data_IF_001812825083
#
_entry.id   IF_001812825083
#
_cell.length_a   1.000
_cell.length_b   1.000
_cell.length_c   1.000
_cell.angle_alpha   90.00
_cell.angle_beta   90.00
_cell.angle_gamma   90.00
#
_symmetry.space_group_name_H-M   'P 1'
#
loop_
_entity.id
_entity.type
_entity.pdbx_description
1 polymer ?
#
# COMPACT_ATOMS: atom_id res chain seq x y z
N UNK A 1 157.91 211.30 -62.32
CA UNK A 1 156.72 212.54 -62.11
C UNK A 1 155.61 212.08 -63.38
N UNK A 2 155.35 212.30 -64.71
CA UNK A 2 154.47 211.84 -65.12
C UNK A 2 153.85 210.27 -65.74
N UNK A 3 155.32 210.20 -66.34
CA UNK A 3 155.73 208.62 -66.44
C UNK A 3 154.91 207.77 -66.07
N UNK A 4 155.15 207.61 -64.40
CA UNK A 4 154.69 206.78 -63.59
C UNK A 4 153.45 206.88 -63.34
N UNK A 5 152.25 208.00 -63.25
CA UNK A 5 151.21 208.25 -62.84
C UNK A 5 150.52 207.24 -63.86
N UNK A 6 151.29 207.09 -65.52
CA UNK A 6 150.79 206.10 -66.49
C UNK A 6 150.76 205.06 -65.94
N UNK A 7 151.22 204.37 -65.65
CA UNK A 7 151.81 202.95 -65.10
C UNK A 7 150.98 202.45 -64.52
N UNK A 8 150.86 203.47 -63.85
CA UNK A 8 149.83 203.36 -62.80
C UNK A 8 147.94 203.39 -63.18
N UNK A 9 147.75 203.93 -63.75
CA UNK A 9 146.28 203.70 -64.14
C UNK A 9 146.06 202.96 -65.09
N UNK A 10 147.59 202.33 -65.96
CA UNK A 10 147.13 201.04 -67.07
C UNK A 10 146.50 199.90 -65.79
N UNK A 11 147.73 199.64 -64.98
CA UNK A 11 147.68 198.22 -63.77
C UNK A 11 146.12 198.93 -63.26
N UNK A 12 145.57 199.93 -62.87
CA UNK A 12 144.49 199.94 -62.53
C UNK A 12 143.55 199.68 -63.57
N UNK A 13 143.44 200.02 -64.32
CA UNK A 13 142.64 199.83 -65.55
C UNK A 13 142.71 198.12 -66.09
N UNK A 14 143.40 197.71 -65.81
CA UNK A 14 143.79 195.81 -65.56
C UNK A 14 142.77 195.26 -64.81
N UNK A 15 143.09 196.01 -63.39
CA UNK A 15 142.69 195.25 -62.50
C UNK A 15 140.68 195.49 -62.29
N UNK A 16 140.35 196.98 -62.87
CA UNK A 16 139.35 196.94 -62.68
C UNK A 16 138.60 196.05 -64.13
N UNK A 17 139.66 195.55 -65.28
CA UNK A 17 138.80 194.61 -66.41
C UNK A 17 139.00 193.01 -66.05
N UNK A 18 140.04 192.96 -65.20
CA UNK A 18 140.02 191.35 -64.32
C UNK A 18 138.79 191.22 -63.57
N UNK A 19 138.44 192.33 -62.58
CA UNK A 19 137.65 192.46 -61.61
C UNK A 19 136.32 192.46 -62.16
N UNK A 20 136.04 193.28 -63.77
CA UNK A 20 134.61 193.24 -64.81
C UNK A 20 134.70 191.17 -65.10
N UNK A 21 135.73 190.89 -65.20
CA UNK A 21 135.58 189.40 -65.91
C UNK A 21 134.67 188.32 -64.80
N UNK A 22 135.99 188.52 -63.56
CA UNK A 22 135.09 187.80 -62.62
C UNK A 22 133.95 188.01 -62.25
N UNK A 23 133.32 189.51 -61.96
CA UNK A 23 132.17 189.69 -61.93
C UNK A 23 130.76 189.09 -62.89
N UNK A 24 131.67 189.02 -64.39
CA UNK A 24 131.12 188.28 -65.08
C UNK A 24 130.63 186.57 -65.00
N UNK A 25 132.08 186.25 -64.68
CA UNK A 25 131.63 184.79 -64.46
C UNK A 25 130.81 184.56 -63.48
N UNK A 26 131.01 185.14 -62.16
CA UNK A 26 130.40 184.98 -60.72
C UNK A 26 128.51 185.36 -61.42
N UNK A 27 128.41 186.68 -62.26
CA UNK A 27 127.28 186.52 -62.43
C UNK A 27 126.35 185.19 -63.41
N UNK A 28 126.85 184.64 -64.06
CA UNK A 28 127.03 183.52 -64.96
C UNK A 28 126.86 182.03 -64.23
N UNK A 29 127.57 181.90 -63.01
CA UNK A 29 127.44 181.26 -62.05
C UNK A 29 126.23 181.18 -61.47
N UNK A 30 125.98 182.55 -60.34
CA UNK A 30 125.05 182.69 -60.26
C UNK A 30 123.72 182.41 -60.67
N UNK A 31 123.51 182.22 -62.11
CA UNK A 31 122.23 181.83 -62.71
C UNK A 31 122.02 180.27 -63.09
N UNK A 32 123.63 179.74 -63.14
CA UNK A 32 123.44 178.27 -63.38
C UNK A 32 123.28 177.55 -62.12
N UNK A 33 124.02 178.01 -60.77
CA UNK A 33 123.07 177.90 -59.46
C UNK A 33 121.35 178.14 -59.12
N UNK A 34 121.76 179.40 -59.79
CA UNK A 34 119.52 179.93 -59.57
C UNK A 34 118.76 178.43 -60.42
N UNK A 35 119.54 178.55 -61.68
CA UNK A 35 118.71 176.77 -62.73
C UNK A 35 118.65 175.58 -61.69
N UNK A 36 120.29 175.25 -61.22
CA UNK A 36 120.47 174.20 -60.49
C UNK A 36 119.23 174.22 -59.42
N UNK A 37 119.14 175.13 -58.87
CA UNK A 37 118.45 175.38 -57.34
C UNK A 37 116.76 175.13 -57.48
N UNK A 38 116.93 175.66 -58.87
CA UNK A 38 115.23 175.45 -59.73
C UNK A 38 114.69 173.85 -59.98
N UNK A 39 115.94 173.05 -60.71
CA UNK A 39 115.79 172.08 -60.77
C UNK A 39 115.75 171.06 -59.60
N UNK A 40 116.32 171.66 -58.17
CA UNK A 40 116.82 170.54 -56.99
C UNK A 40 114.97 170.87 -56.32
N UNK A 41 114.42 172.31 -56.93
CA UNK A 41 113.28 172.19 -55.92
C UNK A 41 112.13 171.33 -56.64
N UNK A 42 112.34 171.35 -58.31
CA UNK A 42 111.02 170.95 -58.83
C UNK A 42 111.43 169.10 -58.76
N UNK A 43 113.02 168.53 -58.67
CA UNK A 43 112.90 167.38 -58.03
C UNK A 43 112.44 167.14 -56.39
N UNK A 44 112.52 168.00 -55.87
CA UNK A 44 112.68 167.81 -54.37
C UNK A 44 110.30 167.15 -54.14
N UNK A 45 109.68 168.47 -55.25
CA UNK A 45 108.31 168.46 -55.43
C UNK A 45 107.71 167.18 -56.13
N UNK A 46 108.62 166.55 -57.19
CA UNK A 46 108.03 165.46 -57.68
C UNK A 46 108.35 163.93 -56.58
N UNK A 47 109.77 164.24 -55.96
CA UNK A 47 109.84 163.59 -54.68
C UNK A 47 108.78 163.30 -53.43
N UNK A 48 108.37 164.31 -53.03
CA UNK A 48 107.16 164.56 -52.38
C UNK A 48 106.18 164.36 -52.45
N UNK A 49 105.78 164.61 -53.83
CA UNK A 49 104.48 163.77 -54.87
C UNK A 49 104.63 162.46 -54.74
N UNK A 50 105.50 161.89 -55.68
CA UNK A 50 105.23 160.38 -55.35
C UNK A 50 105.78 159.61 -54.16
N UNK A 51 105.93 160.23 -52.87
CA UNK A 51 105.99 159.80 -51.71
C UNK A 51 104.55 159.94 -50.92
N UNK A 52 104.08 160.98 -51.24
CA UNK A 52 102.42 161.29 -50.83
C UNK A 52 101.78 160.02 -51.75
N UNK A 53 101.85 160.08 -52.89
CA UNK A 53 101.14 158.69 -53.56
C UNK A 53 101.41 156.99 -53.16
N UNK A 54 102.51 157.06 -52.98
CA UNK A 54 103.05 155.92 -52.77
C UNK A 54 102.92 155.56 -50.96
N UNK A 55 102.63 156.59 -50.03
CA UNK A 55 101.75 156.32 -48.72
C UNK A 55 100.32 156.33 -48.83
N UNK A 56 100.03 157.01 -49.96
CA UNK A 56 98.27 157.02 -50.19
C UNK A 56 98.12 155.47 -50.67
N UNK A 57 98.85 154.88 -51.67
CA UNK A 57 98.65 153.50 -52.41
C UNK A 57 98.44 152.38 -51.03
N UNK A 58 99.96 152.57 -50.35
CA UNK A 58 100.22 151.66 -49.10
C UNK A 58 98.94 151.64 -47.60
N UNK A 59 98.26 153.00 -47.87
CA UNK A 59 97.13 152.82 -46.91
C UNK A 59 96.13 152.24 -47.64
N UNK A 60 96.05 152.39 -48.81
CA UNK A 60 94.78 151.92 -49.18
C UNK A 60 94.82 149.92 -49.52
N UNK A 61 96.06 149.60 -49.51
CA UNK A 61 96.51 148.10 -49.97
C UNK A 61 96.16 147.82 -48.10
N UNK A 62 96.71 148.49 -47.29
CA UNK A 62 96.26 148.38 -46.12
C UNK A 62 94.84 148.26 -45.92
N UNK A 63 94.01 148.90 -46.06
CA UNK A 63 92.65 149.19 -45.50
C UNK A 63 91.86 147.95 -46.74
N UNK A 64 92.31 148.00 -47.31
CA UNK A 64 91.68 146.63 -48.56
C UNK A 64 91.71 145.46 -48.19
N UNK A 65 93.02 145.00 -47.59
CA UNK A 65 93.74 143.80 -47.06
C UNK A 65 93.09 143.15 -45.50
N UNK A 66 92.70 144.52 -44.70
CA UNK A 66 92.30 144.67 -43.30
C UNK A 66 90.68 143.98 -43.88
N UNK A 67 89.77 144.70 -44.52
CA UNK A 67 88.72 144.76 -45.02
C UNK A 67 88.42 142.99 -45.48
N UNK A 68 89.58 142.51 -46.20
CA UNK A 68 89.37 141.70 -46.68
C UNK A 68 89.96 140.48 -45.67
N UNK A 69 89.94 141.01 -44.85
CA UNK A 69 90.51 140.01 -43.28
C UNK A 69 89.45 140.01 -42.48
N UNK A 70 88.60 141.21 -42.28
CA UNK A 70 87.70 141.35 -41.47
C UNK A 70 86.21 140.62 -41.69
N UNK A 71 86.20 140.89 -43.33
CA UNK A 71 85.09 139.86 -44.05
C UNK A 71 85.52 138.52 -44.01
N UNK A 72 87.04 137.74 -44.39
CA UNK A 72 86.61 136.59 -44.08
C UNK A 72 86.49 136.01 -42.45
N UNK A 73 87.21 136.98 -41.57
CA UNK A 73 86.85 136.74 -40.14
C UNK A 73 85.15 136.45 -39.59
N UNK A 74 84.09 137.36 -40.54
CA UNK A 74 82.57 137.33 -40.35
C UNK A 74 82.42 135.67 -40.92
N UNK A 75 83.07 135.57 -42.56
CA UNK A 75 82.61 134.25 -43.18
C UNK A 75 82.89 133.33 -42.07
N UNK A 76 83.98 133.29 -41.56
CA UNK A 76 84.63 131.97 -40.76
C UNK A 76 83.59 132.37 -39.41
N UNK A 77 82.78 133.09 -38.25
CA UNK A 77 82.12 133.40 -37.13
C UNK A 77 81.03 132.77 -37.98
N UNK A 78 80.26 132.74 -39.19
CA UNK A 78 78.85 132.32 -39.87
C UNK A 78 78.86 130.65 -39.89
N UNK A 79 80.48 130.29 -40.02
CA UNK A 79 80.65 128.99 -40.61
C UNK A 79 80.57 128.11 -39.26
N UNK A 80 81.15 128.72 -38.41
CA UNK A 80 80.91 128.18 -37.12
C UNK A 80 80.11 127.97 -36.48
N UNK A 81 79.02 128.73 -36.45
CA UNK A 81 77.66 129.11 -35.88
C UNK A 81 76.62 127.95 -36.20
N UNK A 82 77.06 128.39 -37.89
CA UNK A 82 76.43 127.11 -38.96
C UNK A 82 76.50 125.47 -38.17
N UNK A 83 77.70 125.27 -38.68
CA UNK A 83 78.56 123.96 -38.07
C UNK A 83 77.92 123.63 -36.29
N UNK A 84 77.74 124.43 -35.36
CA UNK A 84 77.33 124.30 -34.26
C UNK A 84 75.84 124.57 -34.21
N UNK A 85 75.05 125.02 -35.08
CA UNK A 85 73.66 124.43 -35.25
C UNK A 85 73.38 122.99 -35.70
N UNK A 86 74.40 122.86 -36.63
CA UNK A 86 74.30 121.05 -37.42
C UNK A 86 74.77 120.53 -36.25
N UNK A 87 75.53 120.27 -35.37
CA UNK A 87 75.79 119.87 -34.20
C UNK A 87 74.67 119.46 -33.39
N UNK A 88 74.38 120.24 -33.12
CA UNK A 88 73.31 120.71 -31.74
C UNK A 88 72.29 119.78 -32.58
N UNK A 89 71.40 119.96 -33.87
CA UNK A 89 70.74 119.29 -34.38
C UNK A 89 71.08 117.90 -34.23
N UNK A 90 72.18 117.49 -34.81
CA UNK A 90 72.77 115.96 -34.90
C UNK A 90 72.34 115.71 -33.04
N UNK A 91 72.49 116.33 -32.51
CA UNK A 91 72.33 115.91 -31.03
C UNK A 91 71.01 115.72 -30.47
N UNK A 92 70.02 116.37 -31.08
CA UNK A 92 68.73 116.30 -30.63
C UNK A 92 68.35 115.15 -31.25
N UNK A 93 68.68 114.78 -32.43
CA UNK A 93 68.22 113.23 -33.43
C UNK A 93 68.89 112.34 -32.45
N UNK A 94 69.84 112.23 -32.26
CA UNK A 94 70.93 111.33 -32.04
C UNK A 94 70.12 111.11 -30.11
N UNK A 95 69.54 112.22 -29.45
CA UNK A 95 68.52 112.10 -28.37
C UNK A 95 67.21 111.45 -28.50
N UNK A 96 66.49 111.66 -29.19
CA UNK A 96 65.25 111.11 -29.74
C UNK A 96 65.73 109.69 -30.18
N UNK A 97 66.42 109.14 -31.07
CA UNK A 97 66.80 108.05 -31.36
C UNK A 97 67.03 107.18 -30.33
N UNK A 98 67.75 107.34 -29.49
CA UNK A 98 67.84 107.26 -28.58
C UNK A 98 66.35 106.61 -27.09
N UNK A 99 65.69 107.84 -27.20
CA UNK A 99 64.01 107.78 -26.67
C UNK A 99 63.90 106.34 -27.23
N UNK A 100 63.51 106.69 -28.72
CA UNK A 100 62.96 105.86 -29.53
C UNK A 100 62.65 104.41 -29.78
N UNK A 101 64.27 104.32 -28.88
CA UNK A 101 65.23 102.62 -28.72
C UNK A 101 64.60 102.42 -27.59
N UNK A 102 64.29 102.67 -26.36
CA UNK A 102 64.08 102.85 -25.11
C UNK A 102 62.55 102.52 -25.12
N UNK A 103 61.81 102.79 -25.77
CA UNK A 103 60.69 103.10 -25.83
C UNK A 103 60.23 101.34 -26.49
N UNK A 104 61.22 100.97 -28.24
CA UNK A 104 60.90 99.77 -28.74
C UNK A 104 61.38 98.47 -27.80
N UNK A 105 62.55 98.71 -26.62
CA UNK A 105 62.48 97.60 -25.90
C UNK A 105 61.66 97.66 -24.54
N UNK A 106 61.41 98.64 -24.13
CA UNK A 106 60.42 98.42 -23.02
C UNK A 106 59.17 97.98 -23.91
N UNK A 107 58.45 98.21 -24.56
CA UNK A 107 57.19 97.83 -25.39
C UNK A 107 57.68 96.07 -25.72
N UNK A 108 58.72 95.66 -26.50
CA UNK A 108 59.36 94.66 -26.79
C UNK A 108 59.28 93.50 -25.37
N UNK A 109 59.75 94.22 -24.98
CA UNK A 109 59.62 93.42 -23.06
C UNK A 109 58.43 93.45 -22.51
N UNK A 110 57.41 93.90 -22.50
CA UNK A 110 56.45 93.77 -22.16
C UNK A 110 55.46 92.54 -23.17
N UNK A 111 55.31 92.78 -24.67
CA UNK A 111 54.82 91.66 -25.58
C UNK A 111 55.50 90.72 -24.74
N UNK A 112 57.55 90.34 -24.51
CA UNK A 112 57.71 89.18 -24.40
C UNK A 112 56.86 88.47 -22.85
N UNK A 113 56.65 89.17 -22.37
CA UNK A 113 56.01 88.91 -20.67
C UNK A 113 54.60 88.39 -21.04
N UNK A 114 53.84 89.68 -22.05
CA UNK A 114 52.04 88.98 -22.40
C UNK A 114 52.30 87.30 -23.22
N UNK A 115 53.58 87.37 -24.27
CA UNK A 115 53.73 85.80 -24.51
C UNK A 115 53.84 84.75 -24.29
N UNK A 116 54.50 85.19 -23.06
CA UNK A 116 55.18 84.18 -21.97
C UNK A 116 53.98 83.87 -20.92
N UNK A 117 52.84 84.75 -20.48
CA UNK A 117 51.71 84.68 -19.85
C UNK A 117 50.90 83.89 -20.57
N UNK A 118 51.02 84.09 -22.07
CA UNK A 118 49.45 83.51 -22.82
C UNK A 118 50.21 82.19 -23.23
N UNK A 119 51.62 81.57 -23.03
CA UNK A 119 52.11 80.25 -23.41
C UNK A 119 51.77 79.31 -21.71
N UNK A 120 52.03 80.13 -20.97
CA UNK A 120 51.28 79.62 -19.61
C UNK A 120 50.25 78.97 -19.43
N UNK A 121 49.07 80.10 -19.43
CA UNK A 121 48.04 80.14 -20.17
C UNK A 121 47.34 78.40 -20.55
N UNK A 122 48.42 78.28 -21.81
CA UNK A 122 47.78 77.87 -23.04
C UNK A 122 48.44 76.34 -22.47
N UNK A 123 49.29 76.03 -21.62
CA UNK A 123 49.84 74.93 -21.38
C UNK A 123 48.77 74.49 -20.27
N UNK A 124 48.53 75.27 -19.64
CA UNK A 124 47.02 75.22 -17.84
C UNK A 124 46.35 74.89 -18.30
N UNK A 125 45.62 75.71 -19.21
CA UNK A 125 44.35 74.87 -20.26
C UNK A 125 44.60 73.60 -21.14
N UNK A 126 45.62 73.45 -21.90
CA UNK A 126 46.27 71.84 -22.37
C UNK A 126 45.79 70.63 -20.81
N UNK A 127 46.61 70.78 -20.03
CA UNK A 127 46.51 69.92 -18.61
C UNK A 127 45.17 70.03 -18.00
N UNK A 128 44.23 70.54 -17.87
CA UNK A 128 42.88 70.63 -17.45
C UNK A 128 42.02 69.79 -18.70
N UNK A 129 42.40 70.20 -19.75
CA UNK A 129 41.66 69.44 -21.05
C UNK A 129 42.34 68.29 -21.17
N UNK A 130 43.25 67.86 -21.16
CA UNK A 130 43.95 66.20 -20.48
C UNK A 130 43.13 65.20 -19.64
N UNK A 131 43.02 66.14 -18.51
CA UNK A 131 42.68 66.00 -17.06
C UNK A 131 41.26 65.66 -17.36
N UNK A 132 40.52 66.76 -18.47
CA UNK A 132 38.93 66.38 -18.24
C UNK A 132 38.50 65.03 -19.28
N UNK A 133 39.54 64.93 -20.24
CA UNK A 133 39.33 64.06 -20.91
C UNK A 133 40.17 62.47 -20.21
N UNK A 134 40.86 62.23 -19.60
CA UNK A 134 40.94 61.33 -18.77
C UNK A 134 39.92 60.84 -17.65
N UNK A 135 38.86 62.13 -16.86
CA UNK A 135 38.01 62.10 -16.79
C UNK A 135 37.00 61.79 -16.80
N UNK A 136 36.55 62.12 -18.08
CA UNK A 136 35.37 61.43 -19.37
C UNK A 136 35.59 60.11 -19.42
N UNK A 137 36.91 59.56 -19.81
CA UNK A 137 37.16 58.22 -19.87
C UNK A 137 36.98 56.87 -19.13
N UNK A 138 37.22 57.55 -17.44
CA UNK A 138 37.01 56.96 -16.57
C UNK A 138 35.49 56.70 -16.13
N UNK A 139 34.79 57.66 -16.66
CA UNK A 139 33.21 58.08 -16.44
C UNK A 139 32.65 57.00 -17.43
N UNK A 140 33.45 56.66 -18.27
CA UNK A 140 32.67 55.84 -19.76
C UNK A 140 32.54 54.44 -19.56
N UNK A 141 34.06 54.39 -18.87
CA UNK A 141 34.40 52.77 -18.26
C UNK A 141 33.37 52.03 -17.33
N UNK A 142 33.01 53.17 -16.06
CA UNK A 142 32.25 52.93 -15.24
C UNK A 142 30.87 52.43 -15.92
N UNK A 143 30.47 53.22 -16.37
CA UNK A 143 29.22 53.34 -17.13
C UNK A 143 28.79 51.68 -18.36
N UNK A 144 30.20 51.09 -18.32
CA UNK A 144 30.23 49.70 -19.21
C UNK A 144 30.28 48.71 -18.38
N UNK A 145 30.74 48.86 -17.34
CA UNK A 145 31.00 47.85 -16.02
C UNK A 145 29.52 47.52 -15.38
N UNK A 146 28.97 49.04 -14.78
CA UNK A 146 27.24 49.50 -14.47
C UNK A 146 26.96 48.21 -15.47
N UNK A 147 26.63 48.61 -16.61
CA UNK A 147 25.44 47.78 -17.47
C UNK A 147 26.11 46.52 -17.81
N UNK A 148 27.67 45.88 -17.26
CA UNK A 148 27.68 44.83 -17.62
C UNK A 148 26.91 43.93 -16.03
N UNK A 149 27.22 44.62 -15.06
CA UNK A 149 26.56 44.24 -13.87
C UNK A 149 25.36 43.97 -13.80
N UNK A 150 24.43 44.73 -14.58
CA UNK A 150 23.16 45.18 -14.35
C UNK A 150 22.61 44.15 -15.64
N UNK A 151 23.47 43.51 -16.47
CA UNK A 151 23.22 42.33 -17.33
C UNK A 151 23.18 41.09 -16.63
N UNK A 152 24.25 41.17 -15.91
CA UNK A 152 24.41 39.67 -14.88
C UNK A 152 23.41 39.36 -13.89
N UNK A 153 22.99 40.74 -13.38
CA UNK A 153 21.91 40.64 -12.43
C UNK A 153 20.54 40.45 -12.90
N UNK A 154 20.46 40.43 -14.11
CA UNK A 154 19.21 40.69 -14.92
C UNK A 154 19.04 38.67 -15.44
N UNK A 155 20.24 38.26 -15.68
CA UNK A 155 20.78 36.75 -15.97
C UNK A 155 20.50 35.91 -14.24
N UNK A 156 20.64 36.66 -13.53
CA UNK A 156 20.36 35.55 -12.30
C UNK A 156 19.11 35.59 -11.67
N UNK A 157 18.35 36.66 -11.79
CA UNK A 157 16.91 36.89 -11.53
C UNK A 157 15.66 36.06 -12.47
N UNK A 158 16.11 35.84 -13.77
CA UNK A 158 15.47 35.09 -15.16
C UNK A 158 15.83 33.26 -14.55
N UNK A 159 16.86 33.16 -13.96
CA UNK A 159 17.57 31.79 -13.70
C UNK A 159 16.84 31.64 -12.10
N UNK A 160 16.47 32.61 -11.07
CA UNK A 160 15.90 32.25 -9.25
C UNK A 160 14.15 32.28 -10.33
N UNK A 161 13.71 32.92 -11.19
CA UNK A 161 12.32 33.10 -11.51
C UNK A 161 12.02 31.48 -12.49
N UNK A 162 12.87 31.13 -13.18
CA UNK A 162 12.72 29.51 -13.39
C UNK A 162 12.92 28.20 -12.15
N UNK A 163 14.16 28.70 -11.54
CA UNK A 163 13.79 27.75 -10.33
C UNK A 163 12.40 27.93 -9.15
N UNK A 164 11.97 28.53 -9.51
CA UNK A 164 10.69 29.27 -8.74
C UNK A 164 9.11 28.19 -9.11
N UNK A 165 9.85 28.33 -10.31
CA UNK A 165 8.76 27.77 -11.62
C UNK A 165 9.04 26.25 -11.45
N UNK A 166 9.95 25.80 -11.44
CA UNK A 166 10.12 24.31 -11.31
C UNK A 166 9.50 23.84 -10.02
N UNK A 167 10.44 24.61 -8.64
CA UNK A 167 9.51 24.58 -7.12
C UNK A 167 7.76 24.50 -7.48
N UNK A 168 7.07 25.06 -8.31
CA UNK A 168 6.13 25.39 -8.14
C UNK A 168 4.98 23.87 -8.74
N UNK A 169 6.42 23.82 -9.68
CA UNK A 169 5.52 22.57 -10.89
C UNK A 169 5.60 21.04 -9.95
N UNK A 170 6.72 21.16 -9.28
CA UNK A 170 7.17 19.99 -8.22
C UNK A 170 6.10 19.60 -6.69
N UNK A 171 5.71 21.24 -6.47
CA UNK A 171 4.68 20.87 -5.24
C UNK A 171 3.77 20.60 -5.97
N UNK A 172 3.49 21.11 -7.17
CA UNK A 172 1.58 21.21 -7.83
C UNK A 172 1.45 19.53 -8.37
N UNK A 173 2.80 18.56 -8.61
CA UNK A 173 3.02 17.30 -8.51
C UNK A 173 3.05 16.49 -7.29
N UNK A 174 3.32 17.10 -5.99
CA UNK A 174 3.77 16.28 -5.23
C UNK A 174 2.31 16.70 -4.30
N UNK A 175 1.52 17.52 -4.28
CA UNK A 175 0.11 17.55 -4.03
C UNK A 175 -1.09 16.48 -5.06
N UNK A 176 -1.25 16.69 -6.37
CA UNK A 176 -1.22 16.04 -6.82
C UNK A 176 -1.17 14.12 -6.67
N UNK A 177 0.33 13.88 -6.52
CA UNK A 177 0.64 12.36 -6.11
C UNK A 177 -0.15 12.10 -4.80
N UNK A 178 0.10 13.01 -3.62
CA UNK A 178 -0.64 12.78 -2.30
C UNK A 178 -2.18 12.15 -2.09
N UNK A 179 -2.91 13.64 -3.19
CA UNK A 179 -4.10 13.00 -3.63
C UNK A 179 -4.77 11.40 -4.21
N UNK A 180 -3.94 10.84 -5.22
CA UNK A 180 -3.89 10.11 -5.48
C UNK A 180 -3.69 8.81 -5.19
N UNK A 181 -2.30 8.99 -3.93
CA UNK A 181 -2.31 8.17 -3.13
C UNK A 181 -3.25 7.86 -1.89
N UNK A 182 -3.91 9.20 -1.73
CA UNK A 182 -5.16 8.94 -0.69
C UNK A 182 -6.05 8.23 -1.07
N UNK A 183 -6.63 8.81 -2.59
CA UNK A 183 -7.68 7.90 -3.24
C UNK A 183 -7.51 6.38 -3.17
N UNK A 184 -6.39 6.06 -3.15
CA UNK A 184 -5.90 4.88 -3.45
C UNK A 184 -6.30 3.97 -2.57
N UNK A 185 -5.69 4.55 -0.91
CA UNK A 185 -6.01 4.41 0.36
C UNK A 185 -6.95 3.57 0.81
N UNK A 186 -8.06 4.67 0.56
CA UNK A 186 -9.31 5.17 0.68
C UNK A 186 -10.20 4.06 0.06
N UNK A 187 -9.87 3.78 -1.57
CA UNK A 187 -10.44 2.35 -2.25
C UNK A 187 -10.10 0.98 -1.89
N UNK A 188 -8.73 1.01 -1.28
CA UNK A 188 -8.10 -0.65 -0.46
C UNK A 188 -8.47 -0.89 0.54
N UNK A 189 -9.15 0.59 1.06
CA UNK A 189 -9.72 0.33 2.89
C UNK A 189 -11.21 0.00 2.78
N UNK A 190 -11.75 0.43 1.95
CA UNK A 190 -13.24 0.06 1.19
C UNK A 190 -13.66 -1.33 0.88
N UNK A 191 -12.52 -1.56 -0.09
CA UNK A 191 -12.15 -2.89 -0.60
C UNK A 191 -12.31 -3.70 0.78
N UNK A 192 -11.12 -3.55 1.58
CA UNK A 192 -10.79 -4.44 2.62
C UNK A 192 -11.79 -4.76 3.43
N UNK A 193 -13.02 -3.26 4.20
CA UNK A 193 -14.09 -3.66 4.37
C UNK A 193 -15.33 -4.10 4.06
N UNK A 194 -15.36 -4.73 2.94
CA UNK A 194 -16.75 -5.30 1.76
C UNK A 194 -15.93 -6.52 1.82
N UNK A 195 -14.50 -6.80 2.20
CA UNK A 195 -14.30 -8.75 1.70
C UNK A 195 -14.38 -8.94 3.44
N UNK A 196 -13.62 -8.16 4.09
CA UNK A 196 -14.04 -8.67 5.71
C UNK A 196 -15.32 -8.91 5.88
N UNK A 197 -16.55 -7.68 5.92
CA UNK A 197 -18.13 -8.12 5.97
C UNK A 197 -18.62 -9.10 5.21
N UNK A 198 -18.22 -9.91 3.81
CA UNK A 198 -18.41 -10.70 3.37
C UNK A 198 -17.68 -11.95 4.03
N UNK A 199 -17.03 -11.89 4.24
CA UNK A 199 -16.47 -12.86 4.87
C UNK A 199 -16.79 -13.31 6.37
N UNK A 200 -17.18 -12.25 6.82
CA UNK A 200 -17.88 -12.04 8.66
C UNK A 200 -19.34 -13.13 7.87
N UNK A 201 -20.02 -12.73 6.83
CA UNK A 201 -21.54 -13.48 6.33
C UNK A 201 -21.31 -14.84 6.01
N UNK A 202 -19.94 -14.91 5.67
CA UNK A 202 -19.69 -16.53 5.01
C UNK A 202 -19.28 -17.22 6.30
N UNK A 203 -18.94 -16.77 7.61
CA UNK A 203 -18.81 -17.26 8.38
C UNK A 203 -19.75 -17.35 9.32
N UNK A 204 -20.77 -16.46 9.60
CA UNK A 204 -21.96 -16.81 10.02
C UNK A 204 -22.90 -17.55 9.48
N UNK A 205 -23.00 -18.24 7.86
CA UNK A 205 -23.77 -19.01 6.91
C UNK A 205 -22.79 -20.51 7.09
N UNK A 206 -22.04 -20.63 7.23
CA UNK A 206 -20.89 -21.38 8.39
C UNK A 206 -21.35 -22.03 9.65
N UNK A 207 -21.15 -21.40 10.33
CA UNK A 207 -22.10 -21.17 11.81
C UNK A 207 -23.26 -21.84 11.74
N UNK A 208 -24.37 -21.39 11.08
CA UNK A 208 -25.88 -21.84 11.37
C UNK A 208 -25.47 -22.73 10.59
N UNK A 209 -25.03 -23.39 9.47
CA UNK A 209 -24.77 -24.42 8.78
C UNK A 209 -23.89 -25.70 9.88
N UNK A 210 -23.06 -25.34 10.72
CA UNK A 210 -22.72 -26.16 11.85
C UNK A 210 -23.59 -26.44 12.95
N UNK A 211 -24.32 -25.36 13.60
CA UNK A 211 -25.84 -25.35 14.00
C UNK A 211 -26.88 -26.79 13.47
N UNK A 212 -26.98 -26.69 12.51
CA UNK A 212 -28.00 -27.05 11.74
C UNK A 212 -27.66 -29.06 11.87
N UNK A 213 -26.65 -29.07 11.39
CA UNK A 213 -25.93 -30.40 11.41
C UNK A 213 -25.52 -31.35 12.96
N UNK A 214 -25.79 -30.51 13.31
CA UNK A 214 -25.64 -30.30 14.87
C UNK A 214 -26.48 -30.95 15.63
N UNK A 215 -27.77 -30.52 15.13
CA UNK A 215 -28.82 -30.34 15.31
C UNK A 215 -29.45 -32.00 14.58
N UNK A 216 -29.34 -32.31 13.61
CA UNK A 216 -29.65 -33.39 12.58
C UNK A 216 -28.81 -34.35 13.33
N UNK A 217 -27.31 -34.07 13.89
CA UNK A 217 -26.76 -35.12 14.44
C UNK A 217 -27.76 -35.85 15.71
N UNK A 218 -27.84 -34.57 16.42
CA UNK A 218 -28.75 -35.35 17.62
C UNK A 218 -30.05 -35.98 17.06
N UNK A 219 -30.39 -35.79 15.87
CA UNK A 219 -32.28 -36.14 15.56
C UNK A 219 -31.43 -37.53 15.27
N UNK A 220 -30.04 -37.76 14.63
CA UNK A 220 -30.13 -38.93 13.94
C UNK A 220 -29.73 -40.08 15.55
N UNK A 221 -28.98 -39.47 16.46
CA UNK A 221 -28.91 -39.96 17.64
C UNK A 221 -29.86 -40.34 18.43
N UNK A 222 -30.95 -39.70 18.66
CA UNK A 222 -32.01 -40.17 18.95
C UNK A 222 -32.94 -41.30 18.05
N UNK A 223 -32.79 -40.98 16.99
CA UNK A 223 -33.42 -42.39 15.57
C UNK A 223 -32.60 -43.48 16.44
N UNK A 224 -31.37 -43.63 16.44
CA UNK A 224 -30.55 -44.31 16.35
C UNK A 224 -31.03 -44.85 17.70
N UNK A 225 -31.05 -44.39 19.16
CA UNK A 225 -31.47 -44.79 20.18
C UNK A 225 -32.66 -45.50 20.32
N UNK A 226 -33.90 -44.88 19.59
CA UNK A 226 -35.16 -45.54 19.19
C UNK A 226 -35.10 -46.71 18.86
N UNK A 227 -34.68 -46.88 17.53
CA UNK A 227 -34.18 -48.11 17.20
C UNK A 227 -33.40 -49.24 17.45
N UNK A 228 -32.31 -48.64 19.02
CA UNK A 228 -31.76 -49.89 19.72
C UNK A 228 -32.88 -50.47 20.41
N UNK A 229 -33.83 -49.51 20.87
CA UNK A 229 -35.05 -49.99 21.78
C UNK A 229 -36.04 -50.97 21.12
N UNK A 230 -36.17 -50.53 19.81
CA UNK A 230 -36.57 -51.44 18.57
C UNK A 230 -35.97 -53.03 18.57
N UNK A 231 -34.97 -52.87 18.55
CA UNK A 231 -34.27 -53.71 18.09
C UNK A 231 -34.12 -54.85 19.27
N UNK A 232 -34.29 -54.10 20.64
CA UNK A 232 -34.18 -55.33 22.11
C UNK A 232 -35.16 -55.57 21.95
N UNK A 233 -36.34 -54.90 21.14
CA UNK A 233 -37.92 -55.22 22.17
C UNK A 233 -37.70 -56.29 21.06
N UNK A 234 -38.01 -55.96 19.92
CA UNK A 234 -37.88 -57.50 18.33
C UNK A 234 -37.28 -58.89 19.05
N UNK A 235 -35.53 -58.56 19.76
CA UNK A 235 -34.84 -59.43 20.40
C UNK A 235 -35.62 -60.48 21.29
N UNK A 236 -36.21 -59.25 22.12
CA UNK A 236 -36.96 -60.09 23.29
C UNK A 236 -38.37 -60.82 23.38
N UNK A 237 -38.93 -60.38 22.24
CA UNK A 237 -40.49 -61.12 20.97
C UNK A 237 -39.82 -62.21 19.97
N UNK A 238 -38.10 -61.99 19.82
CA UNK A 238 -37.97 -63.03 19.23
C UNK A 238 -37.47 -64.41 20.05
N UNK A 239 -36.93 -64.13 21.63
CA UNK A 239 -36.84 -65.20 22.49
C UNK A 239 -37.87 -65.59 23.23
N UNK A 240 -39.52 -64.66 23.22
CA UNK A 240 -40.66 -65.19 23.47
C UNK A 240 -41.46 -66.02 22.74
N UNK A 241 -41.30 -65.78 21.03
CA UNK A 241 -41.31 -67.04 20.05
C UNK A 241 -40.79 -68.26 20.27
N UNK A 242 -39.44 -69.06 20.79
CA UNK A 242 -38.42 -69.70 21.02
C UNK A 242 -38.72 -70.47 21.84
N UNK A 243 -38.82 -69.52 23.22
CA UNK A 243 -40.03 -70.49 24.36
C UNK A 243 -40.92 -70.64 23.87
N UNK A 244 -41.81 -70.21 23.10
CA UNK A 244 -43.20 -71.06 22.41
C UNK A 244 -43.29 -71.99 22.00
N UNK A 245 -42.29 -71.79 20.33
CA UNK A 245 -41.96 -72.82 19.95
C UNK A 245 -40.99 -74.30 20.44
N UNK A 246 -40.20 -73.82 21.57
CA UNK A 246 -39.41 -74.99 22.46
C UNK A 246 -40.42 -75.79 23.57
N UNK A 247 -41.48 -74.76 24.13
CA UNK A 247 -42.42 -75.53 24.82
C UNK A 247 -43.45 -76.12 23.59
N UNK A 248 -43.75 -75.61 22.68
CA UNK A 248 -44.87 -76.46 21.26
C UNK A 248 -43.87 -77.68 20.90
N UNK A 249 -42.58 -77.52 20.97
CA UNK A 249 -41.21 -78.77 20.84
C UNK A 249 -41.21 -79.38 21.87
N UNK A 250 -41.51 -79.14 23.01
CA UNK A 250 -41.97 -80.11 24.05
C UNK A 250 -42.78 -81.03 24.04
N UNK A 251 -44.05 -80.24 24.17
CA UNK A 251 -45.50 -80.94 23.61
C UNK A 251 -45.42 -81.92 22.64
N UNK A 252 -45.22 -81.84 21.55
CA UNK A 252 -44.59 -82.14 20.39
C UNK A 252 -44.00 -83.81 20.75
N UNK A 253 -43.10 -83.82 21.28
CA UNK A 253 -42.22 -85.14 22.00
C UNK A 253 -42.85 -85.59 23.27
N UNK A 254 -43.77 -85.31 23.79
CA UNK A 254 -44.66 -86.01 24.99
C UNK A 254 -46.10 -86.64 24.06
N UNK A 255 -46.31 -85.98 23.17
CA UNK A 255 -46.95 -86.69 22.28
C UNK A 255 -46.47 -87.75 21.28
N UNK A 256 -45.08 -87.49 20.72
CA UNK A 256 -44.57 -88.98 19.85
C UNK A 256 -44.53 -90.04 21.12
N UNK A 257 -44.20 -89.56 22.33
CA UNK A 257 -43.92 -90.95 23.82
C UNK A 257 -45.16 -91.58 24.10
N UNK A 258 -46.52 -90.79 24.19
CA UNK A 258 -47.61 -91.10 24.05
C UNK A 258 -47.81 -92.13 23.31
N UNK A 259 -47.29 -91.43 21.50
CA UNK A 259 -47.91 -92.68 20.35
C UNK A 259 -46.96 -93.66 20.23
N UNK A 260 -45.86 -93.72 20.78
CA UNK A 260 -45.08 -94.94 20.88
C UNK A 260 -45.44 -95.73 21.91
N UNK A 261 -46.20 -95.18 22.96
CA UNK A 261 -46.46 -96.65 23.77
C UNK A 261 -48.17 -96.93 23.61
N UNK A 262 -48.70 -95.82 23.07
CA UNK A 262 -50.02 -96.75 22.58
C UNK A 262 -49.69 -97.86 21.24
N UNK A 263 -48.43 -97.27 20.71
CA UNK A 263 -47.91 -98.46 19.27
C UNK A 263 -47.45 -99.75 19.89
N UNK A 264 -46.83 -99.69 20.96
CA UNK A 264 -46.62 -101.15 21.92
C UNK A 264 -47.98 -101.89 22.40
N UNK A 265 -48.67 -101.07 22.92
CA UNK A 265 -50.07 -101.61 23.39
C UNK A 265 -50.64 -102.49 22.40
N UNK A 266 -50.59 -101.67 20.96
CA UNK A 266 -51.35 -102.19 19.92
C UNK A 266 -50.70 -103.86 19.55
N UNK A 267 -49.49 -104.05 19.68
CA UNK A 267 -48.59 -105.12 18.92
C UNK A 267 -49.09 -106.55 19.66
N UNK A 268 -49.13 -106.50 20.91
CA UNK A 268 -49.11 -108.11 21.32
C UNK A 268 -50.27 -109.29 21.23
N UNK A 269 -51.68 -108.03 20.69
CA UNK A 269 -52.50 -108.59 20.96
C UNK A 269 -53.02 -109.21 19.24
N UNK A 270 -52.02 -108.69 18.33
CA UNK A 270 -51.83 -108.88 17.00
C UNK A 270 -50.96 -109.94 16.68
N UNK A 271 -50.12 -110.70 17.66
CA UNK A 271 -49.70 -112.05 17.96
C UNK A 271 -50.25 -113.13 18.19
N UNK A 272 -50.78 -112.92 19.37
CA UNK A 272 -52.39 -113.80 19.71
C UNK A 272 -53.08 -114.60 18.73
N UNK A 273 -53.36 -113.43 17.92
CA UNK A 273 -54.48 -113.86 16.90
C UNK A 273 -53.46 -114.34 15.28
N UNK A 274 -52.77 -114.55 15.16
CA UNK A 274 -52.04 -114.94 14.32
C UNK A 274 -51.81 -116.80 14.73
N UNK A 275 -51.68 -116.88 15.56
CA UNK A 275 -51.56 -118.21 16.52
C UNK A 275 -52.65 -119.19 16.20
N UNK A 276 -53.59 -118.52 17.18
CA UNK A 276 -55.50 -118.89 17.12
C UNK A 276 -55.88 -119.40 15.86
N UNK A 277 -55.35 -118.29 14.60
CA UNK A 277 -55.84 -118.72 12.99
C UNK A 277 -55.67 -120.04 12.97
N UNK A 278 -54.43 -120.40 12.98
CA UNK A 278 -53.36 -121.82 12.57
C UNK A 278 -54.00 -122.94 13.10
N UNK A 279 -54.14 -123.05 14.49
CA UNK A 279 -54.93 -124.17 15.33
C UNK A 279 -56.73 -124.82 14.65
N UNK A 280 -57.34 -123.76 14.06
CA UNK A 280 -58.34 -123.52 13.91
C UNK A 280 -58.62 -124.65 12.04
N UNK A 281 -57.88 -124.23 11.18
CA UNK A 281 -57.34 -124.88 9.85
C UNK A 281 -57.24 -126.39 9.50
N UNK A 282 -56.25 -126.59 10.92
CA UNK A 282 -56.37 -128.74 10.88
C UNK A 282 -57.47 -128.61 11.64
N UNK A 283 -58.25 -128.48 12.18
CA UNK A 283 -59.53 -129.18 12.62
C UNK A 283 -60.55 -129.35 11.40
N UNK A 284 -60.85 -128.86 10.32
CA UNK A 284 -61.63 -128.21 9.46
C UNK A 284 -62.17 -129.64 8.50
N UNK A 285 -60.56 -130.29 8.75
CA UNK A 285 -60.45 -131.40 7.47
C UNK A 285 -60.69 -132.99 8.02
N UNK A 286 -61.11 -132.96 9.63
CA UNK A 286 -61.41 -134.16 9.74
C UNK A 286 -62.72 -134.61 10.17
N UNK A 287 -64.04 -133.43 9.72
CA UNK A 287 -65.20 -133.55 9.96
C UNK A 287 -65.84 -133.35 8.63
N UNK A 288 -65.82 -134.44 7.79
CA UNK A 288 -65.89 -134.51 6.55
C UNK A 288 -66.86 -136.02 6.59
N UNK A 289 -66.93 -137.15 6.87
CA UNK A 289 -67.55 -138.69 7.05
C UNK A 289 -68.85 -138.45 7.77
N UNK A 290 -69.87 -138.60 7.77
CA UNK A 290 -70.88 -138.92 7.84
C UNK A 290 -71.30 -138.11 9.12
N UNK A 291 -72.92 -138.20 9.38
CA UNK A 291 -74.21 -138.56 8.37
C UNK A 291 -75.21 -137.78 8.73
N UNK A 292 -76.43 -137.25 7.48
CA UNK A 292 -77.76 -138.02 8.44
C UNK A 292 -78.49 -139.40 7.37
N UNK A 293 -78.96 -140.33 7.85
CA UNK A 293 -80.22 -140.82 6.98
C UNK A 293 -81.52 -140.51 7.69
N UNK A 294 -82.36 -140.12 6.97
CA UNK A 294 -83.75 -139.46 8.15
C UNK A 294 -85.01 -139.25 7.31
N UNK A 295 -84.93 -140.23 5.95
CA UNK A 295 -86.04 -139.60 5.19
C UNK A 295 -86.73 -141.56 4.77
N UNK A 296 -86.19 -142.35 5.19
CA UNK A 296 -87.04 -143.66 4.77
C UNK A 296 -87.94 -144.13 5.98
N UNK A 297 -87.23 -143.54 7.44
CA UNK A 297 -88.72 -144.36 8.19
C UNK A 297 -89.76 -143.05 8.51
N UNK A 298 -89.91 -142.10 7.64
CA UNK A 298 -91.15 -141.72 7.39
C UNK A 298 -92.21 -142.69 6.08
N UNK A 299 -91.49 -143.94 5.78
CA UNK A 299 -92.65 -144.27 4.98
C UNK A 299 -92.86 -145.61 6.29
N UNK A 300 -92.07 -146.28 6.81
CA UNK A 300 -92.42 -147.40 7.42
C UNK A 300 -93.42 -146.44 8.58
N UNK A 301 -93.67 -145.03 8.84
CA UNK A 301 -94.76 -144.73 9.81
C UNK A 301 -96.01 -144.48 9.09
N UNK A 302 -95.96 -144.39 7.69
CA UNK A 302 -97.25 -144.52 7.03
C UNK A 302 -98.01 -145.61 7.09
N UNK A 303 -97.03 -146.59 6.98
CA UNK A 303 -98.01 -148.27 6.63
C UNK A 303 -98.40 -148.90 7.96
N UNK A 304 -97.43 -148.64 9.24
CA UNK A 304 -97.99 -149.62 10.34
C UNK A 304 -99.38 -148.44 11.14
N UNK A 305 -99.70 -147.38 10.70
CA UNK A 305 -100.94 -146.94 10.59
C UNK A 305 -102.24 -147.54 10.04
N UNK A 306 -102.13 -148.27 8.83
CA UNK A 306 -103.26 -148.60 8.06
C UNK A 306 -103.57 -150.00 8.81
N UNK A 307 -102.77 -150.75 9.87
CA UNK A 307 -102.78 -152.16 9.73
C UNK A 307 -103.64 -151.86 11.46
N UNK A 308 -103.20 -150.87 12.18
CA UNK A 308 -104.04 -150.43 13.38
C UNK A 308 -105.63 -150.48 13.65
N UNK A 309 -106.53 -149.72 12.37
CA UNK A 309 -107.67 -149.41 12.60
C UNK A 309 -108.13 -150.31 11.74
N UNK A 310 -108.21 -151.83 11.44
CA UNK A 310 -108.21 -152.62 10.91
C UNK A 310 -108.50 -154.08 11.37
N UNK A 311 -108.27 -153.63 12.73
CA UNK A 311 -108.68 -154.75 13.91
C UNK A 311 -108.05 -154.17 15.59
N UNK A 312 -109.28 -153.97 16.22
CA UNK A 312 -110.53 -154.08 16.13
C UNK A 312 -111.26 -155.71 16.38
N UNK A 313 -110.09 -156.61 16.44
CA UNK A 313 -110.02 -157.61 17.60
C UNK A 313 -109.31 -158.21 18.41
N UNK A 314 -108.94 -158.31 19.55
CA UNK A 314 -107.74 -159.14 20.35
C UNK A 314 -106.59 -158.50 20.75
N UNK A 315 -105.90 -157.97 21.76
CA UNK A 315 -105.90 -158.40 23.30
C UNK A 315 -104.73 -157.91 23.89
N UNK A 316 -104.98 -157.14 25.08
CA UNK A 316 -103.99 -157.28 26.50
C UNK A 316 -102.74 -157.49 26.19
N UNK A 317 -101.91 -156.75 27.02
CA UNK A 317 -101.89 -156.85 28.62
C UNK A 317 -101.61 -155.56 29.56
N UNK A 318 -101.78 -155.49 30.53
CA UNK A 318 -102.18 -154.41 31.53
C UNK A 318 -100.50 -154.18 32.96
N UNK A 319 -100.30 -155.60 33.11
CA UNK A 319 -99.19 -155.67 34.38
C UNK A 319 -97.93 -154.95 34.61
N UNK A 320 -97.47 -155.03 33.51
CA UNK A 320 -95.99 -154.42 33.39
C UNK A 320 -95.56 -153.07 33.56
N UNK A 321 -96.69 -152.39 33.47
CA UNK A 321 -97.38 -150.65 34.04
C UNK A 321 -96.65 -150.24 35.56
N UNK A 322 -97.44 -151.51 36.13
CA UNK A 322 -96.46 -151.38 37.76
C UNK A 322 -95.47 -151.62 38.02
N UNK A 323 -94.77 -152.13 37.80
CA UNK A 323 -93.08 -152.63 38.28
C UNK A 323 -92.16 -151.40 38.08
N UNK A 324 -91.38 -150.83 36.92
CA UNK A 324 -90.44 -150.01 36.43
C UNK A 324 -90.68 -148.46 37.35
N UNK A 325 -91.99 -148.12 37.83
CA UNK A 325 -92.12 -146.91 38.51
C UNK A 325 -91.41 -147.05 39.82
N UNK A 326 -91.45 -148.26 40.85
CA UNK A 326 -90.55 -148.31 41.81
C UNK A 326 -89.41 -148.17 42.50
N UNK A 327 -88.70 -149.25 41.48
CA UNK A 327 -87.14 -148.72 41.37
C UNK A 327 -86.43 -147.27 41.13
N UNK A 328 -87.06 -146.48 40.43
CA UNK A 328 -86.24 -145.33 40.37
C UNK A 328 -85.82 -144.40 41.67
N UNK A 329 -87.12 -144.35 42.47
CA UNK A 329 -87.53 -143.35 43.27
C UNK A 329 -86.44 -144.21 44.64
N UNK A 330 -85.73 -145.12 44.78
CA UNK A 330 -84.99 -145.55 45.68
C UNK A 330 -83.45 -145.14 45.56
N UNK A 331 -83.38 -144.63 44.01
CA UNK A 331 -81.87 -143.79 44.09
C UNK A 331 -81.66 -142.57 43.92
N UNK A 332 -83.12 -142.20 44.36
CA UNK A 332 -82.77 -140.58 45.15
C UNK A 332 -82.55 -140.49 46.46
N UNK A 333 -82.72 -141.21 47.54
CA UNK A 333 -82.80 -141.07 48.60
C UNK A 333 -81.04 -141.30 49.02
N UNK A 334 -79.79 -142.47 48.73
CA UNK A 334 -79.08 -142.32 48.87
C UNK A 334 -77.71 -141.32 48.65
N UNK A 335 -78.22 -140.39 47.85
CA UNK A 335 -77.26 -139.56 47.70
C UNK A 335 -77.44 -138.02 48.39
N UNK A 336 -78.97 -138.10 49.13
CA UNK A 336 -78.71 -136.72 50.31
C UNK A 336 -77.74 -137.55 51.62
N UNK A 337 -78.23 -138.45 52.06
CA UNK A 337 -77.63 -139.10 53.15
C UNK A 337 -75.74 -138.82 53.56
N UNK A 338 -75.35 -138.98 52.37
CA UNK A 338 -73.59 -138.78 52.15
C UNK A 338 -73.14 -136.98 52.50
N UNK A 339 -74.08 -136.30 52.13
CA UNK A 339 -73.80 -135.40 53.03
C UNK A 339 -74.17 -134.90 54.11
N UNK A 340 -74.92 -135.17 54.85
CA UNK A 340 -74.61 -135.17 56.26
C UNK A 340 -73.75 -135.65 56.89
N UNK A 341 -73.48 -136.78 56.78
CA UNK A 341 -72.20 -137.39 57.80
C UNK A 341 -71.03 -136.81 57.44
N UNK A 342 -70.36 -136.21 56.57
CA UNK A 342 -69.32 -135.13 56.24
C UNK A 342 -69.29 -133.90 57.17
N UNK A 343 -71.02 -132.95 57.43
CA UNK A 343 -70.84 -132.08 58.56
C UNK A 343 -70.83 -132.69 60.20
N UNK A 344 -71.15 -133.91 59.92
CA UNK A 344 -71.26 -134.76 61.48
C UNK A 344 -69.38 -135.08 61.74
N UNK A 345 -69.10 -135.19 61.06
CA UNK A 345 -67.75 -135.60 61.02
C UNK A 345 -66.64 -134.46 61.25
N UNK A 346 -66.71 -133.43 60.88
CA UNK A 346 -65.86 -132.33 61.20
C UNK A 346 -66.10 -131.45 62.19
N UNK A 347 -67.65 -131.71 62.92
CA UNK A 347 -67.82 -131.14 64.03
C UNK A 347 -67.20 -131.97 65.10
N UNK A 348 -67.28 -133.26 64.96
CA UNK A 348 -66.45 -134.10 65.85
C UNK A 348 -65.49 -134.09 66.29
N UNK A 349 -64.21 -133.65 64.93
CA UNK A 349 -63.38 -133.48 65.27
C UNK A 349 -62.36 -132.16 65.90
N UNK A 350 -63.75 -130.74 65.64
CA UNK A 350 -63.79 -129.65 66.51
C UNK A 350 -63.40 -130.10 67.97
N UNK A 351 -64.35 -131.12 68.45
CA UNK A 351 -64.83 -131.49 69.98
C UNK A 351 -63.33 -132.18 70.70
N UNK A 352 -62.62 -132.37 69.73
CA UNK A 352 -61.18 -133.56 70.03
C UNK A 352 -59.92 -132.83 70.30
N UNK A 353 -59.78 -131.69 69.54
CA UNK A 353 -58.43 -131.37 69.75
C UNK A 353 -57.79 -129.96 70.80
N UNK A 354 -59.12 -129.96 71.97
CA UNK A 354 -58.91 -129.38 72.96
C UNK A 354 -58.29 -127.75 72.86
N UNK A 355 -58.86 -127.29 72.32
CA UNK A 355 -58.60 -125.80 72.06
C UNK A 355 -59.64 -125.20 72.93
N UNK A 356 -59.83 -124.18 73.15
CA UNK A 356 -61.49 -123.59 73.62
C UNK A 356 -62.11 -122.78 72.94
N UNK A 357 -63.02 -122.19 73.14
CA UNK A 357 -64.42 -121.68 72.19
C UNK A 357 -64.76 -121.64 71.18
N UNK A 358 -64.58 -122.51 69.85
CA UNK A 358 -64.99 -123.02 69.34
C UNK A 358 -66.60 -123.45 68.89
N UNK A 359 -67.11 -123.74 69.45
CA UNK A 359 -68.29 -124.15 69.61
C UNK A 359 -69.58 -122.83 69.94
N UNK A 360 -69.94 -121.80 68.84
CA UNK A 360 -70.87 -120.68 69.59
C UNK A 360 -71.95 -120.48 68.05
N UNK A 361 -70.97 -120.25 66.58
CA UNK A 361 -71.67 -119.97 65.56
C UNK A 361 -72.42 -121.15 64.84
N UNK A 362 -72.24 -122.29 64.78
CA UNK A 362 -72.30 -123.25 63.53
C UNK A 362 -73.54 -124.30 63.47
N UNK A 363 -74.63 -123.74 65.17
CA UNK A 363 -76.12 -123.97 64.91
C UNK A 363 -76.71 -123.26 65.36
N UNK A 364 -76.73 -122.02 64.75
CA UNK A 364 -77.98 -120.96 64.42
C UNK A 364 -78.20 -120.22 62.54
N UNK A 365 -77.67 -120.91 61.36
CA UNK A 365 -78.51 -122.18 61.45
C UNK A 365 -79.34 -122.68 62.20
N UNK A 366 -80.89 -121.88 62.16
CA UNK A 366 -82.05 -122.00 62.19
C UNK A 366 -82.67 -120.73 61.47
N UNK A 367 -83.30 -121.30 60.46
CA UNK A 367 -84.21 -120.15 59.64
C UNK A 367 -84.10 -119.34 59.31
N UNK A 368 -84.19 -118.78 58.01
CA UNK A 368 -85.59 -118.16 56.85
C UNK A 368 -84.95 -116.96 56.99
N UNK A 369 -84.90 -116.83 55.05
CA UNK A 369 -84.77 -117.73 54.32
C UNK A 369 -84.20 -116.90 52.98
N UNK A 370 -83.82 -117.79 52.07
CA UNK A 370 -83.11 -117.47 50.56
C UNK A 370 -82.19 -116.60 50.40
N UNK A 371 -81.20 -116.98 49.32
CA UNK A 371 -79.62 -117.26 49.87
C UNK A 371 -78.54 -116.67 48.18
N UNK A 372 -77.56 -116.30 49.21
CA UNK A 372 -76.13 -115.71 48.24
C UNK A 372 -76.59 -114.63 47.64
N UNK A 373 -75.34 -113.78 47.24
CA UNK A 373 -73.84 -113.68 47.74
C UNK A 373 -73.43 -112.25 48.06
N UNK A 374 -72.09 -112.18 48.30
CA UNK A 374 -72.24 -110.77 49.39
C UNK A 374 -71.03 -109.63 49.33
N UNK A 375 -70.47 -109.30 50.42
CA UNK A 375 -70.27 -107.35 50.12
C UNK A 375 -68.88 -107.11 50.64
N UNK A 376 -68.76 -105.79 50.94
CA UNK A 376 -68.35 -104.71 51.62
C UNK A 376 -66.70 -104.83 51.75
N UNK A 377 -65.48 -103.83 52.31
CA UNK A 377 -65.52 -102.65 53.35
C UNK A 377 -64.41 -101.75 53.09
N UNK A 378 -63.91 -100.21 53.63
CA UNK A 378 -65.08 -99.05 53.82
C UNK A 378 -63.89 -98.20 54.63
N UNK A 379 -63.75 -97.01 54.70
CA UNK A 379 -62.88 -96.06 55.31
C UNK A 379 -61.69 -95.73 55.60
N UNK A 380 -61.02 -94.58 56.23
CA UNK A 380 -61.06 -93.25 55.78
C UNK A 380 -59.80 -92.66 56.12
N UNK A 381 -60.03 -91.20 56.38
CA UNK A 381 -58.92 -89.74 56.69
C UNK A 381 -58.04 -90.14 58.18
N UNK A 382 -57.15 -89.51 58.13
CA UNK A 382 -56.87 -87.81 58.24
C UNK A 382 -55.65 -87.19 57.50
N UNK A 383 -54.68 -86.34 57.74
CA UNK A 383 -54.21 -85.19 58.52
C UNK A 383 -53.72 -83.77 58.12
N UNK A 384 -54.10 -82.97 58.85
CA UNK A 384 -53.31 -81.40 59.37
C UNK A 384 -52.19 -80.64 58.73
N UNK A 385 -52.44 -79.43 58.48
CA UNK A 385 -51.64 -78.57 57.97
C UNK A 385 -50.18 -77.90 57.40
N UNK A 386 -49.95 -76.52 57.57
CA UNK A 386 -50.48 -75.49 57.88
C UNK A 386 -50.16 -74.08 57.24
N UNK A 387 -50.79 -73.09 56.79
CA UNK A 387 -50.48 -71.66 56.57
C UNK A 387 -49.36 -70.77 56.92
N UNK A 388 -49.39 -69.24 56.85
CA UNK A 388 -49.96 -68.48 55.91
C UNK A 388 -48.49 -67.64 54.99
N UNK A 389 -48.70 -66.51 54.98
CA UNK A 389 -49.08 -65.76 54.51
C UNK A 389 -49.13 -64.64 52.52
N UNK A 390 -49.96 -63.47 53.19
CA UNK A 390 -49.95 -62.81 51.67
C UNK A 390 -49.10 -62.00 51.91
N UNK A 391 -49.16 -60.36 50.66
CA UNK A 391 -49.96 -60.17 50.11
C UNK A 391 -49.25 -59.04 48.61
N UNK A 392 -50.32 -59.08 48.12
CA UNK A 392 -50.59 -57.74 46.68
C UNK A 392 -50.28 -56.65 47.32
N UNK A 393 -50.36 -55.03 46.54
CA UNK A 393 -51.17 -55.35 45.43
C UNK A 393 -50.62 -54.71 43.91
N UNK A 394 -51.59 -54.83 42.97
CA UNK A 394 -51.39 -53.71 41.65
C UNK A 394 -51.80 -52.41 41.80
N UNK A 395 -52.13 -51.13 40.97
CA UNK A 395 -53.02 -51.17 40.01
C UNK A 395 -52.28 -49.85 39.74
N UNK A 396 -52.36 -49.48 38.32
CA UNK A 396 -53.22 -49.46 36.83
C UNK A 396 -54.84 -48.17 37.05
N UNK A 397 -53.84 -47.16 36.35
CA UNK A 397 -54.79 -45.65 35.08
C UNK A 397 -53.38 -44.99 35.11
N UNK A 398 -53.32 -44.72 33.81
CA UNK A 398 -54.47 -44.37 32.81
C UNK A 398 -54.67 -42.92 32.40
N UNK A 399 -54.37 -42.01 31.99
CA UNK A 399 -54.42 -40.81 31.01
C UNK A 399 -54.00 -40.36 29.82
N UNK A 400 -54.15 -40.06 28.47
CA UNK A 400 -53.45 -39.20 27.65
C UNK A 400 -54.33 -37.26 27.88
N UNK A 401 -53.99 -36.90 27.29
CA UNK A 401 -53.24 -36.47 25.47
C UNK A 401 -52.21 -34.98 25.12
N UNK A 402 -52.27 -35.55 24.09
CA UNK A 402 -52.14 -33.71 23.49
C UNK A 402 -51.79 -32.38 23.48
N UNK A 403 -51.22 -31.76 22.33
CA UNK A 403 -51.11 -31.25 21.03
C UNK A 403 -50.87 -30.33 20.21
N UNK A 404 -49.95 -30.21 19.55
CA UNK A 404 -49.75 -28.66 18.07
C UNK A 404 -48.56 -27.75 18.91
N UNK A 405 -48.22 -26.98 18.26
CA UNK A 405 -48.00 -26.73 16.68
C UNK A 405 -47.85 -25.44 16.75
N UNK A 406 -47.59 -24.82 16.37
CA UNK A 406 -47.63 -23.00 15.48
C UNK A 406 -45.83 -23.03 15.26
N UNK A 407 -45.34 -22.42 14.25
CA UNK A 407 -45.32 -21.52 13.06
C UNK A 407 -45.28 -20.37 13.07
N UNK A 408 -44.74 -19.69 11.98
CA UNK A 408 -44.47 -18.54 11.44
C UNK A 408 -43.12 -17.85 11.96
N UNK A 409 -42.49 -17.44 11.14
CA UNK A 409 -42.31 -16.60 9.47
C UNK A 409 -42.48 -15.06 10.02
N UNK A 410 -41.49 -14.20 9.39
CA UNK A 410 -41.59 -13.10 8.48
C UNK A 410 -40.43 -12.51 7.88
N UNK A 411 -40.48 -12.31 6.52
CA UNK A 411 -39.55 -11.95 5.64
C UNK A 411 -40.15 -10.25 4.70
N UNK A 412 -39.27 -9.14 5.26
CA UNK A 412 -39.77 -8.03 4.13
C UNK A 412 -38.23 -6.81 5.01
N UNK A 413 -38.71 -5.85 4.38
CA UNK A 413 -37.79 -5.53 2.74
C UNK A 413 -37.58 -4.54 2.84
N UNK A 414 -36.80 -3.71 1.80
CA UNK A 414 -36.73 -1.67 1.19
C UNK A 414 -35.18 -1.66 1.67
N UNK A 415 -34.62 -1.14 1.03
CA UNK A 415 -34.58 -0.28 -0.66
C UNK A 415 -34.94 0.83 -0.48
N UNK A 416 -33.67 1.50 -1.48
CA UNK A 416 -33.29 2.80 -1.87
C UNK A 416 -33.74 3.90 -1.03
N UNK A 417 -32.76 5.22 -0.97
CA UNK A 417 -31.91 5.36 -2.56
C UNK A 417 -31.63 7.19 -2.56
N UNK A 418 -30.71 7.50 -3.21
CA UNK A 418 -30.48 9.07 -3.82
C UNK A 418 -29.26 9.36 -2.88
N UNK A 419 -28.11 10.43 -3.60
CA UNK A 419 -27.61 10.77 -4.17
C UNK A 419 -28.64 12.43 -4.78
N UNK A 420 -27.11 13.02 -4.79
CA UNK A 420 -27.15 14.32 -5.28
C UNK A 420 -25.90 15.03 -6.01
N UNK A 421 -25.70 15.96 -6.87
CA UNK A 421 -24.62 16.26 -7.38
C UNK A 421 -24.16 17.96 -6.50
#
# INVERSE_FOLDING_TARGET
>A
MRAEHQKSVEKAQAQVEGLRGECFALRAEVKELKHANAQLQDTAQNLIAKQSDAQLSAAREGEDTKAAYETRLDALKSRLDDALRESDARLAVQHDLRKVISEATETESALRKELAHALGEQESLARQLESSRAAAAAAEALRVELAAEGAALRAEVATAEAEVGAIEAWAKHAVGSSAALKAQVEGERSGNTWALEKALAQLENVRAECASTKMQSREVMVAKKDLEQQVTKLQAETRSMKATIEEEAQVKRVLQEELRDARAALNDPAKAMQLAAREKEEADKKAAEKQPDASELQEEIARLKSEAESRTSSLVDPDEVARIVAEVMQRTEERSARRYERALANLLQALMSGEPDLPKQLAHQAWVQTPHNPPEVVQPKPQTAAEPWKPTPRHLAVRLPSERVLTESAIAEGRRGGALD
#
